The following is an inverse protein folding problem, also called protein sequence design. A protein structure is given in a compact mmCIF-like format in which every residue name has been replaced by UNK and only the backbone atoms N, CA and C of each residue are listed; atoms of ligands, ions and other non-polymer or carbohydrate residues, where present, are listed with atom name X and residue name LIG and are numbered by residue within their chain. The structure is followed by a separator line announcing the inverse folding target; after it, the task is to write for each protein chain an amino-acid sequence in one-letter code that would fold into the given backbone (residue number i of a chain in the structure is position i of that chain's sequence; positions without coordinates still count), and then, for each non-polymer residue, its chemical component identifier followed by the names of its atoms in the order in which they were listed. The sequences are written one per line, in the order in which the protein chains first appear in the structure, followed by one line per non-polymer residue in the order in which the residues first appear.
data_IF_817087057247
#
_entry.id   IF_817087057247
#
_cell.length_a   1.000
_cell.length_b   1.000
_cell.length_c   1.000
_cell.angle_alpha   90.00
_cell.angle_beta   90.00
_cell.angle_gamma   90.00
#
_symmetry.space_group_name_H-M   'P 1'
#
loop_
_entity.id
_entity.type
_entity.pdbx_description
1 polymer ?
#
# COMPACT_ATOMS: atom_id res chain seq x y z
N UNK A 1 6.14 -21.67 -15.44
CA UNK A 1 5.43 -21.54 -13.84
C UNK A 1 4.00 -21.37 -14.62
N UNK A 2 3.50 -21.79 -14.06
CA UNK A 2 1.59 -21.12 -13.86
C UNK A 2 1.38 -20.28 -13.66
N UNK A 3 0.67 -19.68 -14.24
CA UNK A 3 -0.26 -17.45 -14.38
C UNK A 3 -0.15 -17.48 -12.93
N UNK A 4 -0.75 -18.27 -11.96
CA UNK A 4 -0.82 -18.20 -10.49
C UNK A 4 -0.03 -18.44 -9.86
N UNK A 5 1.02 -19.11 -10.00
CA UNK A 5 2.29 -19.32 -9.01
C UNK A 5 3.05 -17.98 -9.56
N UNK A 6 3.06 -17.32 -10.52
CA UNK A 6 3.34 -15.80 -11.19
C UNK A 6 2.70 -14.56 -10.39
N UNK A 7 1.77 -14.69 -10.44
CA UNK A 7 1.07 -13.77 -9.27
C UNK A 7 1.16 -14.11 -8.05
N UNK A 8 1.88 -15.17 -7.51
CA UNK A 8 1.68 -15.28 -6.02
C UNK A 8 2.99 -14.79 -5.34
N UNK A 9 4.30 -15.18 -6.68
CA UNK A 9 5.85 -14.88 -6.90
C UNK A 9 5.83 -13.07 -6.69
N UNK A 10 4.81 -12.63 -7.53
CA UNK A 10 4.87 -10.69 -7.56
C UNK A 10 4.40 -10.57 -6.15
N UNK A 11 3.04 -10.99 -6.13
CA UNK A 11 2.36 -10.65 -4.78
C UNK A 11 2.83 -10.56 -3.29
N UNK A 12 4.23 -11.37 -3.37
CA UNK A 12 4.92 -11.69 -1.92
C UNK A 12 6.07 -10.72 -2.09
N UNK A 13 6.66 -10.37 -3.50
CA UNK A 13 8.02 -10.03 -3.62
C UNK A 13 7.42 -8.05 -3.18
N UNK A 14 6.41 -8.00 -3.51
CA UNK A 14 5.92 -6.06 -3.20
C UNK A 14 6.06 -6.08 -1.86
N UNK A 15 5.39 -7.24 -0.75
CA UNK A 15 5.32 -7.35 0.44
C UNK A 15 6.86 -6.71 1.00
N UNK A 16 7.21 -7.76 0.61
CA UNK A 16 8.87 -7.50 0.75
C UNK A 16 9.76 -6.72 0.53
N UNK A 17 9.80 -6.75 -1.06
CA UNK A 17 10.88 -5.12 -1.11
C UNK A 17 10.12 -3.81 -0.60
N UNK A 18 8.47 -3.61 -0.04
CA UNK A 18 8.07 -2.92 0.88
C UNK A 18 8.78 -3.12 2.27
N UNK A 19 8.59 -4.32 2.71
CA UNK A 19 9.64 -4.36 4.12
C UNK A 19 10.72 -3.95 4.27
N UNK A 20 11.87 -4.54 2.93
CA UNK A 20 13.29 -4.35 3.68
C UNK A 20 13.55 -2.71 3.19
N UNK A 21 12.76 -1.66 2.42
CA UNK A 21 12.49 -0.53 2.27
C UNK A 21 12.42 0.24 4.42
N UNK A 22 11.31 -0.12 4.22
CA UNK A 22 11.17 0.12 5.90
C UNK A 22 12.34 -0.25 6.69
N UNK A 23 12.77 -1.58 6.70
CA UNK A 23 13.35 -1.96 7.81
C UNK A 23 15.16 -1.04 7.63
N UNK A 24 15.07 -0.55 6.58
CA UNK A 24 16.51 0.26 6.38
C UNK A 24 16.03 1.95 6.82
N UNK A 25 15.28 2.09 6.14
CA UNK A 25 14.71 4.08 6.18
C UNK A 25 13.78 3.99 7.17
N UNK A 26 13.26 3.53 7.24
CA UNK A 26 11.97 3.76 8.57
C UNK A 26 11.56 2.28 9.81
N UNK A 27 12.72 2.12 10.55
CA UNK A 27 12.52 0.88 11.37
C UNK A 27 11.34 1.57 12.44
N UNK A 28 10.93 2.53 13.10
CA UNK A 28 10.13 2.62 13.83
C UNK A 28 8.40 2.65 13.37
N UNK A 29 8.36 2.69 11.76
CA UNK A 29 6.90 2.22 11.36
C UNK A 29 6.32 1.14 11.51
N UNK A 30 5.05 0.86 11.41
CA UNK A 30 4.71 -0.32 11.60
C UNK A 30 4.91 -1.48 10.64
N UNK A 31 4.99 -2.57 10.46
CA UNK A 31 5.32 -3.40 9.24
C UNK A 31 3.90 -3.80 8.77
N UNK A 32 3.61 -3.52 7.29
CA UNK A 32 2.58 -4.10 6.63
C UNK A 32 1.92 -5.65 6.92
N UNK A 33 2.86 -6.18 7.47
CA UNK A 33 2.82 -7.74 7.11
C UNK A 33 2.39 -7.92 9.04
N UNK A 34 2.00 -7.11 9.60
CA UNK A 34 1.77 -7.38 11.12
C UNK A 34 0.70 -6.50 11.28
N UNK A 35 0.35 -5.04 10.90
CA UNK A 35 -0.40 -3.98 11.11
C UNK A 35 -1.59 -4.14 11.01
N UNK A 36 -2.54 -3.30 11.71
CA UNK A 36 -3.67 -3.22 11.22
C UNK A 36 -3.84 -2.03 9.82
N UNK A 37 -4.88 -2.47 9.61
CA UNK A 37 -5.11 -1.38 8.06
C UNK A 37 -6.59 -0.93 8.35
N UNK A 38 -6.39 0.88 8.75
CA UNK A 38 -7.02 1.41 8.52
C UNK A 38 -7.06 2.93 7.42
N UNK A 39 -8.75 3.31 7.61
CA UNK A 39 -9.36 4.77 7.08
C UNK A 39 -9.38 5.38 7.58
N UNK A 40 -8.87 6.99 7.56
CA UNK A 40 -9.22 8.19 8.36
C UNK A 40 -10.57 8.88 8.53
N UNK A 41 -11.14 8.04 7.67
CA UNK A 41 -12.78 8.90 7.93
C UNK A 41 -13.87 7.70 6.92
N UNK A 42 -15.18 7.87 7.25
CA UNK A 42 -15.88 7.07 6.74
C UNK A 42 -16.12 7.54 5.16
N UNK A 43 -15.88 8.53 4.92
CA UNK A 43 -15.33 9.28 3.44
C UNK A 43 -14.85 8.26 2.42
N UNK A 44 -13.49 8.07 3.50
CA UNK A 44 -12.65 7.45 2.81
C UNK A 44 -12.46 6.32 2.46
N UNK A 45 -13.34 5.42 3.34
CA UNK A 45 -13.95 4.38 3.30
C UNK A 45 -14.83 3.90 1.94
N UNK A 46 -15.82 5.15 1.59
CA UNK A 46 -17.10 5.05 0.89
C UNK A 46 -16.56 5.09 -1.09
N UNK A 47 -15.11 6.21 -0.72
CA UNK A 47 -14.58 6.00 -1.82
C UNK A 47 -13.63 4.65 -2.56
N UNK A 48 -13.06 4.36 -1.37
CA UNK A 48 -12.45 2.77 -1.27
C UNK A 48 -13.36 1.84 -2.02
N UNK A 49 -14.48 1.51 -1.42
CA UNK A 49 -15.56 1.07 -1.84
C UNK A 49 -16.15 1.03 -3.14
N UNK A 50 -16.44 1.93 -3.76
CA UNK A 50 -16.49 2.37 -4.96
C UNK A 50 -15.54 1.89 -5.70
N UNK A 51 -14.57 2.27 -5.46
CA UNK A 51 -13.73 2.15 -6.15
C UNK A 51 -12.76 0.51 -6.50
N UNK A 52 -12.83 0.30 -5.62
CA UNK A 52 -12.67 -1.36 -5.32
C UNK A 52 -13.60 -2.41 -5.17
N UNK A 53 -14.75 -1.79 -5.09
CA UNK A 53 -15.79 -3.00 -4.81
C UNK A 53 -16.11 -3.66 -3.01
N UNK A 54 -15.21 -3.06 -2.20
CA UNK A 54 -15.35 -3.72 -0.90
C UNK A 54 -16.51 -3.38 -0.24
N UNK A 55 -16.94 -3.79 0.61
CA UNK A 55 -18.40 -4.04 0.91
C UNK A 55 -17.74 -3.11 2.57
N UNK A 56 -18.72 -1.84 2.57
CA UNK A 56 -18.79 -0.89 3.49
C UNK A 56 -19.91 -1.30 4.84
N UNK A 57 -20.59 -2.48 4.96
CA UNK A 57 -21.61 -3.22 5.94
C UNK A 57 -20.24 -3.69 7.19
N UNK A 58 -19.31 -4.24 6.86
CA UNK A 58 -18.29 -4.77 7.39
C UNK A 58 -16.73 -3.74 8.39
N UNK A 59 -17.37 -2.34 7.63
CA UNK A 59 -16.51 -1.25 8.44
C UNK A 59 -17.29 -0.70 9.80
N UNK A 60 -16.16 -0.48 10.45
CA UNK A 60 -16.08 -0.98 11.98
C UNK A 60 -15.31 0.66 12.37
N UNK A 61 -16.03 1.42 13.46
CA UNK A 61 -15.32 2.10 13.98
C UNK A 61 -14.71 2.05 15.59
N UNK A 62 -13.51 2.51 15.07
CA UNK A 62 -12.44 2.08 16.47
C UNK A 62 -11.95 3.38 16.80
N UNK A 63 -11.17 2.99 18.35
CA UNK A 63 -10.56 4.19 18.80
C UNK A 63 -9.37 3.67 19.22
N UNK A 64 -8.10 4.67 19.34
CA UNK A 64 -6.77 3.78 19.77
C UNK A 64 -6.96 4.27 21.19
N UNK A 65 -6.27 3.60 21.38
CA UNK A 65 -6.20 2.67 23.15
C UNK A 65 -4.51 3.30 23.41
N UNK A 66 -4.56 3.98 24.62
CA UNK A 66 -3.20 4.93 24.77
C UNK A 66 -2.51 3.65 25.25
N UNK A 67 -1.31 3.38 24.67
CA UNK A 67 0.09 2.05 24.69
C UNK A 67 0.98 2.85 24.32
N UNK A 68 2.35 2.26 25.57
CA UNK A 68 3.25 3.16 24.92
C UNK A 68 4.07 2.64 23.76
N UNK A 69 3.65 1.27 23.46
CA UNK A 69 4.38 1.34 21.94
C UNK A 69 3.33 0.95 20.54
N UNK A 70 2.46 1.53 20.63
CA UNK A 70 1.52 1.91 19.92
C UNK A 70 2.58 3.22 18.56
N UNK A 71 2.40 2.50 17.38
CA UNK A 71 2.94 3.13 16.26
C UNK A 71 2.19 3.18 14.92
N UNK A 72 2.16 4.38 14.28
CA UNK A 72 1.01 4.48 13.57
C UNK A 72 1.86 5.24 11.87
N UNK A 73 1.58 4.58 10.90
CA UNK A 73 1.99 5.42 9.87
C UNK A 73 0.92 5.74 8.83
N UNK A 74 0.73 6.85 8.40
CA UNK A 74 0.03 7.37 7.50
C UNK A 74 0.82 7.16 6.40
N UNK A 75 0.17 6.03 4.57
CA UNK A 75 1.05 6.12 3.77
C UNK A 75 -0.47 6.07 2.55
N UNK A 76 0.15 6.22 1.36
CA UNK A 76 -0.89 6.26 0.38
C UNK A 76 -0.73 5.00 -0.48
N UNK A 77 -1.80 4.26 0.17
CA UNK A 77 -1.93 2.89 -0.47
C UNK A 77 -1.94 2.69 -2.13
N UNK A 78 -2.13 3.44 -2.75
CA UNK A 78 -2.02 3.84 -4.15
C UNK A 78 -0.85 3.09 -5.16
N UNK A 79 0.05 3.92 -4.57
CA UNK A 79 1.73 3.13 -4.57
C UNK A 79 1.75 1.20 -4.56
N UNK A 80 0.97 0.70 -3.76
CA UNK A 80 1.08 -0.60 -4.03
C UNK A 80 0.48 -0.98 -5.27
N UNK A 81 -0.82 -0.37 -5.14
CA UNK A 81 -1.84 -0.73 -6.23
C UNK A 81 -0.95 -0.43 -7.79
N UNK A 82 -0.16 0.32 -7.78
CA UNK A 82 0.54 0.72 -8.52
C UNK A 82 2.04 -0.47 -8.96
N UNK A 83 2.86 -0.62 -7.63
CA UNK A 83 3.66 -1.93 -7.34
C UNK A 83 2.78 -3.25 -8.54
N UNK A 84 1.82 -3.88 -7.93
CA UNK A 84 0.67 -4.54 -8.45
C UNK A 84 0.76 -5.16 -10.10
N UNK A 85 0.59 -3.52 -10.71
CA UNK A 85 0.82 -3.39 -12.15
C UNK A 85 1.98 -3.46 -12.51
N UNK A 86 2.84 -2.75 -12.23
CA UNK A 86 4.35 -2.54 -12.42
C UNK A 86 5.14 -3.93 -12.27
N UNK A 87 4.77 -4.67 -11.03
CA UNK A 87 5.83 -5.95 -10.90
C UNK A 87 5.42 -7.20 -12.10
N UNK A 88 4.07 -6.96 -12.12
CA UNK A 88 3.64 -7.87 -13.43
C UNK A 88 4.12 -7.62 -14.71
N UNK A 89 4.29 -6.96 -15.58
CA UNK A 89 4.38 -6.16 -17.24
C UNK A 89 6.13 -5.90 -17.11
N UNK A 90 6.73 -5.45 -15.75
CA UNK A 90 8.57 -5.25 -16.13
C UNK A 90 9.11 -5.45 -15.00
N UNK A 91 10.06 -5.84 -14.84
CA UNK A 91 11.37 -5.63 -13.79
C UNK A 91 11.65 -4.21 -13.14
N UNK A 92 10.39 -3.41 -12.23
CA UNK A 92 10.71 -2.09 -11.85
C UNK A 92 12.42 -1.85 -11.93
N UNK A 93 12.52 -0.95 -12.68
CA UNK A 93 14.12 0.12 -12.12
C UNK A 93 13.04 1.43 -11.71
N UNK A 94 13.65 1.87 -10.49
CA UNK A 94 13.29 2.74 -9.55
C UNK A 94 12.59 2.23 -8.72
N UNK A 95 12.74 1.32 -7.98
CA UNK A 95 12.03 0.75 -6.76
C UNK A 95 11.93 1.81 -5.38
N UNK A 96 13.08 2.18 -5.30
CA UNK A 96 13.46 2.74 -3.80
C UNK A 96 12.74 4.20 -4.16
N UNK A 97 12.27 4.88 -5.31
CA UNK A 97 11.42 5.97 -5.68
C UNK A 97 9.95 5.86 -4.96
N UNK A 98 9.49 4.43 -5.20
CA UNK A 98 8.09 4.10 -5.37
C UNK A 98 8.03 3.57 -3.79
N UNK A 99 8.94 3.11 -2.98
CA UNK A 99 8.80 2.86 -1.57
C UNK A 99 9.24 3.85 -0.55
N UNK A 100 10.17 4.79 -1.19
CA UNK A 100 10.03 6.40 -0.67
C UNK A 100 9.42 6.94 -0.86
N UNK A 101 8.44 7.00 -1.40
CA UNK A 101 7.40 7.58 -1.79
C UNK A 101 6.10 7.22 -0.88
N UNK A 102 5.87 5.59 -1.08
CA UNK A 102 5.09 5.14 0.14
C UNK A 102 5.53 4.98 1.67
N UNK A 103 6.48 5.20 2.00
CA UNK A 103 6.60 4.73 3.59
C UNK A 103 7.19 6.71 4.03
N UNK A 104 7.32 7.56 2.90
CA UNK A 104 7.27 8.93 3.54
C UNK A 104 5.86 9.91 3.58
N UNK A 105 5.12 9.15 2.56
CA UNK A 105 3.68 9.64 2.82
C UNK A 105 3.38 10.80 1.35
N UNK A 106 4.22 10.44 0.18
CA UNK A 106 4.05 11.10 -1.06
C UNK A 106 3.12 11.36 -1.59
N UNK A 107 2.20 12.00 -1.82
CA UNK A 107 1.41 12.06 -2.22
C UNK A 107 0.56 11.31 -3.65
N UNK A 108 1.99 11.48 -4.77
CA UNK A 108 1.28 10.84 -6.41
C UNK A 108 2.74 10.27 -6.57
N UNK A 109 3.11 9.25 -7.12
CA UNK A 109 3.98 8.74 -8.34
C UNK A 109 3.45 8.18 -9.50
N UNK A 110 4.49 8.77 -10.64
CA UNK A 110 4.05 8.68 -12.02
C UNK A 110 5.26 7.61 -12.20
N UNK A 111 5.15 6.11 -13.09
CA UNK A 111 5.71 5.44 -13.60
C UNK A 111 5.54 5.30 -14.58
N UNK A 112 6.64 5.14 -15.85
CA UNK A 112 6.65 4.83 -16.83
C UNK A 112 6.72 3.23 -17.53
N UNK A 113 5.27 2.63 -18.17
CA UNK A 113 5.69 1.27 -17.82
C UNK A 113 5.59 1.11 -19.18
N UNK A 114 6.01 -0.09 -19.99
CA UNK A 114 5.91 -0.55 -21.30
C UNK A 114 4.12 -0.93 -21.70
N UNK A 115 3.90 -0.97 -23.02
CA UNK A 115 2.61 -1.44 -23.18
C UNK A 115 2.60 -2.58 -24.28
N UNK A 116 1.30 -2.82 -24.51
CA UNK A 116 0.97 -4.18 -25.32
C UNK A 116 1.93 -4.14 -27.11
N UNK A 117 1.95 -2.00 -27.26
CA UNK A 117 2.47 -2.18 -28.12
C UNK A 117 3.86 -1.36 -28.64
N UNK A 118 4.55 -1.83 -27.16
CA UNK A 118 6.01 -1.58 -26.88
C UNK A 118 6.02 -0.03 -26.99
N UNK A 119 5.02 0.42 -26.84
CA UNK A 119 5.30 1.88 -26.61
C UNK A 119 5.19 2.53 -25.07
N UNK A 120 6.18 3.23 -24.33
CA UNK A 120 5.63 3.94 -23.01
C UNK A 120 4.91 4.54 -22.81
N UNK A 121 3.64 3.66 -21.81
CA UNK A 121 2.71 4.36 -21.10
C UNK A 121 3.05 5.16 -19.82
N UNK A 122 2.13 6.31 -19.46
CA UNK A 122 2.69 6.90 -18.21
C UNK A 122 1.33 5.91 -17.20
N UNK A 123 1.62 6.02 -16.20
CA UNK A 123 0.69 5.29 -15.05
C UNK A 123 1.05 6.28 -13.98
N UNK A 124 -0.56 6.62 -13.33
CA UNK A 124 -0.41 7.64 -12.07
C UNK A 124 -0.92 6.69 -11.27
N UNK A 125 -0.64 6.44 -9.85
CA UNK A 125 -1.12 5.95 -8.85
C UNK A 125 -2.11 6.24 -8.21
N UNK A 126 -2.39 7.59 -8.04
CA UNK A 126 -3.43 8.50 -7.54
C UNK A 126 -3.28 8.63 -5.84
N UNK A 127 -4.14 8.50 -5.42
CA UNK A 127 -4.09 9.19 -3.62
C UNK A 127 -5.34 8.66 -3.36
N UNK A 128 -4.64 7.75 -2.18
CA UNK A 128 -5.81 6.92 -1.07
C UNK A 128 -4.90 6.91 -0.03
N UNK A 129 -5.18 7.83 1.22
CA UNK A 129 -4.43 7.19 2.23
C UNK A 129 -5.03 6.09 3.59
N UNK A 130 -4.32 5.26 3.29
CA UNK A 130 -4.07 4.28 4.65
C UNK A 130 -3.40 4.67 5.87
N UNK A 131 -3.83 4.01 7.04
CA UNK A 131 -3.10 4.03 7.85
C UNK A 131 -2.49 2.88 8.57
N UNK A 132 -1.29 2.64 8.59
CA UNK A 132 -0.74 1.23 9.44
C UNK A 132 -0.52 1.60 10.52
N UNK A 133 -1.03 0.52 11.72
CA UNK A 133 -1.46 0.76 13.02
C UNK A 133 -0.91 -0.86 13.81
N UNK A 134 0.37 -0.27 14.54
CA UNK A 134 0.62 -1.37 15.51
C UNK A 134 0.32 -1.07 16.95
N UNK A 135 -0.70 -1.67 18.03
CA UNK A 135 -1.00 -1.11 19.03
C UNK A 135 -1.86 -1.66 19.67
N UNK A 136 -2.79 -0.84 20.58
CA UNK A 136 -4.25 -1.45 21.07
C UNK A 136 -5.64 -0.60 20.08
N UNK A 137 -6.04 -0.84 19.72
CA UNK A 137 -7.64 -0.79 19.18
C UNK A 137 -8.66 -0.83 19.79
N UNK A 138 -9.75 -0.41 20.20
CA UNK A 138 -11.10 -0.65 20.80
C UNK A 138 -12.22 -0.57 19.30
N UNK A 139 -13.05 -1.71 19.01
CA UNK A 139 -13.96 -1.49 18.13
C UNK A 139 -15.18 -0.39 19.45
N UNK A 140 -15.64 0.60 18.57
CA UNK A 140 -17.18 1.35 19.13
C UNK A 140 -18.24 0.82 18.58
#
# INVERSE_FOLDING_TARGET
LSPYLLSAINDYRIEYDAEIYREENHPLYPSRLSALYAFGSIETCRLVSEKYGWPLDAVQQFRLKDWPLTRIAKVNMEHVSLARRAYKISMMQDIDRLWGGYWTGFDEIILELPSSNFERKQYNSGVIWEYLIEGVVECI
#
